data_IF_403723366686
#
_entry.id   IF_403723366686
#
_cell.length_a   1.000
_cell.length_b   1.000
_cell.length_c   1.000
_cell.angle_alpha   90.00
_cell.angle_beta   90.00
_cell.angle_gamma   90.00
#
_symmetry.space_group_name_H-M   'P 1'
#
loop_
_entity.id
_entity.type
_entity.pdbx_description
1 polymer ?
#
# COMPACT_ATOMS: atom_id res chain seq x y z
N UNK A 1 1.72 -1.49 27.54
CA UNK A 1 2.01 -1.50 26.19
C UNK A 1 1.53 -2.64 25.22
N UNK A 2 2.31 -3.84 25.60
CA UNK A 2 1.61 -5.65 24.92
C UNK A 2 0.58 -5.54 23.93
N UNK A 3 -0.83 -5.00 24.71
CA UNK A 3 -1.97 -4.98 24.01
C UNK A 3 -2.22 -4.54 22.86
N UNK A 4 -1.65 -3.21 22.16
CA UNK A 4 -1.89 -2.68 21.26
C UNK A 4 -1.20 -3.60 19.51
N UNK A 5 0.00 -4.32 20.45
CA UNK A 5 0.77 -5.19 19.07
C UNK A 5 0.20 -6.46 18.81
N UNK A 6 -0.83 -6.96 19.54
CA UNK A 6 -1.17 -8.08 19.55
C UNK A 6 -2.92 -8.00 18.78
N UNK A 7 -3.30 -7.04 18.73
CA UNK A 7 -4.64 -6.33 18.04
C UNK A 7 -4.13 -6.24 16.64
N UNK A 8 -2.98 -5.17 16.47
CA UNK A 8 -2.56 -4.97 15.33
C UNK A 8 -2.29 -5.66 14.47
N UNK A 9 -1.88 -7.04 14.70
CA UNK A 9 -1.09 -8.68 14.28
C UNK A 9 -2.43 -9.49 13.77
N UNK A 10 -3.60 -9.18 14.56
CA UNK A 10 -4.90 -9.91 14.38
C UNK A 10 -5.34 -10.16 12.61
N UNK A 11 -4.98 -8.91 12.17
CA UNK A 11 -5.54 -8.62 10.50
C UNK A 11 -4.50 -9.21 9.98
N UNK A 12 -3.51 -9.25 10.15
CA UNK A 12 -2.10 -9.90 9.30
C UNK A 12 -2.05 -11.34 9.76
N UNK A 13 -2.54 -11.73 10.98
CA UNK A 13 -2.92 -13.24 11.23
C UNK A 13 -4.20 -13.97 10.43
N UNK A 14 -5.24 -13.31 10.63
CA UNK A 14 -6.29 -13.30 9.58
C UNK A 14 -6.20 -13.29 7.80
N UNK A 15 -5.26 -12.83 7.82
CA UNK A 15 -4.68 -12.43 6.21
C UNK A 15 -3.96 -13.77 5.99
N UNK A 16 -3.15 -13.95 6.94
CA UNK A 16 -1.91 -15.69 6.76
C UNK A 16 -3.29 -16.97 6.77
N UNK A 17 -4.60 -16.55 7.46
CA UNK A 17 -5.34 -17.84 7.23
C UNK A 17 -6.21 -17.91 6.22
N UNK A 18 -6.07 -17.01 5.57
CA UNK A 18 -7.07 -17.03 4.37
C UNK A 18 -5.72 -17.04 3.08
N UNK A 19 -4.88 -16.48 3.25
CA UNK A 19 -4.25 -17.11 2.03
C UNK A 19 -3.46 -18.71 2.08
N UNK A 20 -3.67 -19.44 3.44
CA UNK A 20 -3.26 -20.42 3.38
C UNK A 20 -4.07 -21.50 2.86
N UNK A 21 -5.78 -21.06 3.19
CA UNK A 21 -7.03 -21.38 2.27
C UNK A 21 -7.36 -21.27 0.93
N UNK A 22 -6.93 -20.28 0.41
CA UNK A 22 -7.42 -19.60 -1.14
C UNK A 22 -6.23 -19.34 -1.69
N UNK A 23 -6.33 -19.03 -3.29
CA UNK A 23 -5.09 -19.07 -4.13
C UNK A 23 -4.14 -17.36 -4.21
N UNK A 24 -5.12 -16.82 -3.21
CA UNK A 24 -4.65 -15.36 -3.09
C UNK A 24 -3.16 -15.56 -2.29
N UNK A 25 -2.41 -14.40 -3.05
CA UNK A 25 -0.94 -14.37 -2.03
C UNK A 25 -1.22 -13.22 -1.31
N UNK A 26 -0.50 -13.92 0.23
CA UNK A 26 -0.39 -12.88 1.57
C UNK A 26 -0.09 -11.93 1.38
N UNK A 27 1.15 -11.10 0.01
CA UNK A 27 1.33 -10.15 -0.07
C UNK A 27 -0.11 -8.94 -0.85
N UNK A 28 -0.67 -10.15 -1.43
CA UNK A 28 -1.96 -9.31 -1.72
C UNK A 28 -2.90 -8.71 -0.66
N UNK A 29 -3.03 -9.61 0.81
CA UNK A 29 -4.27 -9.96 1.38
C UNK A 29 -3.17 -8.83 2.28
N UNK A 30 -2.07 -8.64 2.62
CA UNK A 30 -1.57 -8.09 3.48
C UNK A 30 -1.55 -6.55 3.08
N UNK A 31 -1.46 -6.13 1.79
CA UNK A 31 -1.63 -4.70 1.10
C UNK A 31 -3.20 -4.32 0.88
N UNK A 32 -3.72 -4.99 0.73
CA UNK A 32 -5.44 -5.15 1.02
C UNK A 32 -5.74 -4.67 2.49
N UNK A 33 -5.28 -4.86 3.57
CA UNK A 33 -5.82 -4.49 5.10
C UNK A 33 -5.08 -3.15 5.57
N UNK A 34 -3.71 -3.20 4.77
CA UNK A 34 -3.35 -2.02 4.70
C UNK A 34 -3.54 -0.51 4.09
N UNK A 35 -4.18 -0.95 2.97
CA UNK A 35 -5.13 0.09 2.38
C UNK A 35 -6.31 0.09 2.73
N UNK A 36 -7.03 -0.63 3.51
CA UNK A 36 -8.39 -0.48 4.13
C UNK A 36 -8.44 0.17 5.41
N UNK A 37 -7.96 -0.10 6.01
CA UNK A 37 -7.61 -0.42 7.91
C UNK A 37 -6.73 0.57 8.81
N UNK A 38 -6.00 1.23 8.07
CA UNK A 38 -4.50 1.83 8.54
C UNK A 38 -4.89 3.10 9.50
N UNK A 39 -5.12 2.29 10.53
CA UNK A 39 -4.32 3.34 12.06
C UNK A 39 -3.00 3.88 12.25
N UNK A 40 -2.49 5.16 12.05
CA UNK A 40 -1.15 5.25 11.99
C UNK A 40 -0.28 3.93 11.26
N UNK A 41 -0.85 4.08 10.31
CA UNK A 41 0.17 2.46 9.29
C UNK A 41 -0.06 1.08 9.61
N UNK A 42 -1.16 1.08 10.46
CA UNK A 42 -1.54 -0.62 11.28
C UNK A 42 -2.53 -0.78 10.59
N UNK A 43 -3.14 -1.89 10.36
CA UNK A 43 -4.44 -2.46 10.17
C UNK A 43 -5.15 -2.36 11.61
N UNK A 44 -6.35 -2.37 11.30
CA UNK A 44 -7.02 -2.32 13.09
C UNK A 44 -8.10 -3.54 13.03
N UNK A 45 -8.26 -4.76 13.59
CA UNK A 45 -9.90 -5.26 12.79
C UNK A 45 -11.10 -4.38 13.49
N UNK A 46 -11.41 -3.95 14.60
CA UNK A 46 -12.02 -3.18 15.47
C UNK A 46 -12.59 -1.99 14.81
N UNK A 47 -12.56 -1.80 13.64
CA UNK A 47 -13.04 -1.01 12.37
C UNK A 47 -14.17 -0.87 11.92
N UNK A 48 -15.10 0.33 11.65
CA UNK A 48 -16.07 0.67 11.04
C UNK A 48 -16.26 1.66 10.03
N UNK A 49 -16.23 2.06 9.00
CA UNK A 49 -16.74 3.11 8.03
C UNK A 49 -17.95 3.26 7.82
N UNK A 50 -18.57 4.47 8.32
CA UNK A 50 -19.64 4.81 7.89
C UNK A 50 -19.78 6.35 7.09
N UNK A 51 -20.19 6.19 5.67
CA UNK A 51 -20.27 6.87 4.82
C UNK A 51 -18.84 7.60 4.72
N UNK A 52 -17.85 6.94 4.59
CA UNK A 52 -16.36 7.88 4.67
C UNK A 52 -15.81 7.86 6.09
N UNK A 53 -16.57 7.97 7.17
CA UNK A 53 -15.94 8.34 8.31
C UNK A 53 -15.51 7.06 9.14
N UNK A 54 -14.46 6.89 9.02
CA UNK A 54 -13.41 5.36 9.92
C UNK A 54 -13.59 6.22 11.44
N UNK A 55 -13.94 4.86 11.57
CA UNK A 55 -13.99 4.73 13.28
C UNK A 55 -13.16 3.44 14.14
N UNK A 56 -12.48 3.76 14.59
CA UNK A 56 -11.39 3.02 14.88
C UNK A 56 -11.64 2.58 16.80
N UNK A 57 -12.28 1.36 17.10
CA UNK A 57 -12.73 0.57 18.13
C UNK A 57 -11.95 0.15 19.29
N UNK A 58 -11.86 -0.41 20.44
CA UNK A 58 -10.75 -0.79 21.27
C UNK A 58 -10.83 -2.16 21.30
N UNK A 59 -12.46 -2.58 20.91
CA UNK A 59 -12.42 -4.32 21.26
C UNK A 59 -13.75 -4.69 20.11
N UNK A 60 -13.97 -6.01 20.04
CA UNK A 60 -14.95 -6.56 19.04
C UNK A 60 -16.50 -5.94 19.53
N UNK A 61 -17.09 -6.43 20.89
CA UNK A 61 -18.43 -5.51 21.45
C UNK A 61 -18.60 -4.04 21.07
N UNK A 62 -17.74 -3.03 21.25
CA UNK A 62 -17.89 -2.01 20.57
C UNK A 62 -18.31 -1.78 19.42
N UNK A 63 -17.38 -2.46 18.66
CA UNK A 63 -17.51 -2.80 16.58
C UNK A 63 -19.12 -3.52 16.76
N UNK A 64 -19.54 -4.16 17.15
CA UNK A 64 -20.32 -5.03 17.31
C UNK A 64 -22.17 -3.91 17.74
N UNK A 65 -21.90 -3.57 18.96
CA UNK A 65 -22.68 -2.32 19.71
C UNK A 65 -23.03 -1.02 18.27
N UNK A 66 -21.87 -0.46 17.92
CA UNK A 66 -21.86 0.65 16.55
C UNK A 66 -22.50 0.36 15.54
N UNK A 67 -22.05 -0.77 15.24
CA UNK A 67 -22.78 -1.70 13.65
C UNK A 67 -24.39 -2.10 14.44
N UNK A 68 -24.64 -2.60 15.26
CA UNK A 68 -26.21 -2.67 15.56
C UNK A 68 -27.01 -1.49 15.30
N UNK A 69 -26.39 -0.37 16.27
CA UNK A 69 -27.52 0.81 16.17
C UNK A 69 -27.18 1.72 14.64
N UNK A 70 -25.75 1.45 13.76
CA UNK A 70 -26.06 1.77 12.77
C UNK A 70 -26.74 1.29 11.79
N UNK A 71 -26.99 0.14 11.98
CA UNK A 71 -28.02 -0.80 11.45
C UNK A 71 -29.93 -0.11 11.91
N UNK A 72 -30.03 0.00 13.42
CA UNK A 72 -30.93 0.16 13.63
C UNK A 72 -31.63 2.06 13.45
N UNK A 73 -30.37 2.40 12.93
CA UNK A 73 -30.88 4.03 12.12
C UNK A 73 -31.13 3.94 11.03
N UNK A 74 -30.94 2.54 10.51
CA UNK A 74 -31.85 2.32 8.85
C UNK A 74 -30.56 2.92 7.97
N UNK A 75 -29.42 2.81 8.22
CA UNK A 75 -27.85 2.96 7.59
C UNK A 75 -27.60 1.48 7.39
N UNK A 76 -27.47 1.13 6.08
CA UNK A 76 -26.68 -0.17 5.51
C UNK A 76 -25.60 -0.02 4.95
N UNK A 77 -24.78 1.07 4.55
CA UNK A 77 -23.76 1.09 3.82
C UNK A 77 -22.88 1.64 4.58
N UNK A 78 -22.22 0.41 5.17
CA UNK A 78 -21.13 0.89 5.95
C UNK A 78 -19.74 -0.07 6.37
N UNK A 79 -18.37 -0.20 6.11
CA UNK A 79 -17.68 -0.94 6.04
C UNK A 79 -17.15 -1.85 7.32
N UNK A 80 -16.86 -3.14 7.83
CA UNK A 80 -16.17 -3.80 8.72
C UNK A 80 -15.24 -4.60 8.75
N UNK A 81 -14.22 -4.60 9.84
CA UNK A 81 -12.81 -5.31 9.84
C UNK A 81 -11.94 -5.08 9.31
N UNK A 82 -11.22 -5.92 9.44
CA UNK A 82 -9.68 -6.27 8.94
C UNK A 82 -9.87 -5.69 7.28
N UNK A 83 -10.57 -6.10 6.53
CA UNK A 83 -10.38 -5.99 4.91
C UNK A 83 -11.67 -5.38 4.68
N UNK A 84 -12.78 -4.34 5.40
CA UNK A 84 -13.61 -3.31 4.98
C UNK A 84 -14.62 -3.89 4.19
N UNK A 85 -14.93 -5.02 4.73
CA UNK A 85 -16.11 -5.59 4.02
C UNK A 85 -17.63 -4.97 3.81
N UNK A 86 -18.08 -4.62 2.88
CA UNK A 86 -19.55 -3.70 2.89
C UNK A 86 -20.50 -4.25 3.17
N UNK A 87 -21.25 -4.18 4.22
CA UNK A 87 -22.38 -4.55 4.99
C UNK A 87 -23.53 -4.63 3.58
N UNK A 88 -23.70 -3.54 3.11
CA UNK A 88 -24.98 -3.44 2.11
C UNK A 88 -24.97 -4.66 0.65
N UNK A 89 -23.76 -4.37 0.54
CA UNK A 89 -23.04 -5.58 -1.00
C UNK A 89 -23.06 -7.12 -0.05
N UNK A 90 -22.48 -7.01 0.82
CA UNK A 90 -21.99 -8.57 1.65
C UNK A 90 -22.91 -9.26 2.59
N UNK A 91 -22.95 -8.04 3.59
CA UNK A 91 -23.86 -8.80 4.61
C UNK A 91 -24.69 -10.22 4.63
N UNK A 92 -25.22 -10.19 3.37
CA UNK A 92 -26.03 -11.34 3.23
C UNK A 92 -25.29 -12.98 3.29
N UNK A 93 -23.99 -12.49 3.04
CA UNK A 93 -22.98 -13.36 2.71
C UNK A 93 -22.48 -14.44 4.11
N UNK A 94 -22.45 -13.68 5.26
CA UNK A 94 -22.99 -14.10 6.79
C UNK A 94 -24.31 -14.56 7.28
N UNK A 95 -23.88 -15.43 8.15
CA UNK A 95 -24.91 -15.78 9.33
C UNK A 95 -25.27 -14.72 10.07
N UNK A 96 -24.55 -13.90 10.72
CA UNK A 96 -24.68 -12.45 11.47
C UNK A 96 -23.55 -11.60 11.34
N UNK A 97 -24.09 -10.50 12.18
CA UNK A 97 -23.17 -9.24 12.52
C UNK A 97 -21.35 -9.95 12.76
N UNK A 98 -21.81 -10.73 14.05
CA UNK A 98 -20.26 -11.48 14.65
C UNK A 98 -19.80 -12.39 13.97
N UNK A 99 -20.55 -12.88 13.02
CA UNK A 99 -19.41 -13.34 12.10
C UNK A 99 -19.02 -12.51 11.19
N UNK A 100 -19.47 -11.45 10.33
CA UNK A 100 -18.86 -10.61 9.57
C UNK A 100 -18.01 -9.93 9.89
N UNK A 101 -17.73 -9.58 11.23
CA UNK A 101 -16.79 -8.81 12.22
C UNK A 101 -15.44 -10.00 12.93
N UNK A 102 -15.94 -11.08 12.29
CA UNK A 102 -14.41 -12.04 13.10
C UNK A 102 -13.35 -11.59 12.10
N UNK A 103 -12.33 -11.64 12.49
CA UNK A 103 -11.23 -11.35 11.93
C UNK A 103 -11.27 -12.46 10.75
N UNK A 104 -10.75 -13.75 11.00
CA UNK A 104 -10.73 -14.49 10.15
C UNK A 104 -11.72 -15.32 9.10
N UNK A 105 -12.95 -14.73 9.69
CA UNK A 105 -14.34 -14.90 8.38
C UNK A 105 -14.27 -13.43 7.01
N UNK A 106 -13.96 -12.65 7.97
CA UNK A 106 -13.77 -11.12 7.28
C UNK A 106 -12.97 -11.49 6.24
N UNK A 107 -11.44 -12.00 6.22
CA UNK A 107 -10.47 -12.37 5.50
C UNK A 107 -10.81 -13.03 4.82
N UNK A 108 -11.66 -14.19 5.31
CA UNK A 108 -12.24 -15.63 4.30
C UNK A 108 -12.96 -15.03 3.02
N UNK A 109 -13.61 -14.22 3.31
CA UNK A 109 -14.63 -13.34 2.59
C UNK A 109 -13.88 -12.91 1.68
N UNK A 110 -13.37 -11.92 2.29
CA UNK A 110 -12.42 -11.26 1.18
C UNK A 110 -11.60 -11.48 0.34
N UNK A 111 -11.11 -12.49 0.52
CA UNK A 111 -10.10 -13.37 -0.06
C UNK A 111 -10.62 -14.07 -1.25
N UNK A 112 -11.78 -14.97 -0.87
CA UNK A 112 -12.65 -15.55 -1.95
C UNK A 112 -13.26 -14.43 -2.98
N UNK A 113 -13.61 -13.06 -2.57
CA UNK A 113 -14.26 -12.57 -3.26
C UNK A 113 -12.98 -12.07 -4.07
N UNK A 114 -11.72 -11.65 -3.94
CA UNK A 114 -10.85 -11.56 -4.64
C UNK A 114 -10.88 -12.49 -5.51
N UNK A 115 -10.51 -13.44 -5.26
CA UNK A 115 -10.16 -14.82 -6.24
C UNK A 115 -11.20 -14.65 -7.29
N UNK A 116 -12.53 -14.23 -7.18
CA UNK A 116 -14.02 -14.39 -8.38
C UNK A 116 -12.85 -12.92 -9.38
N UNK A 117 -13.01 -12.26 -8.39
CA UNK A 117 -12.31 -10.56 -9.30
C UNK A 117 -10.92 -10.99 -9.73
N UNK A 118 -10.20 -12.22 -9.79
CA UNK A 118 -8.86 -12.10 -10.33
C UNK A 118 -9.20 -13.13 -11.42
N UNK A 119 -10.55 -14.12 -11.24
CA UNK A 119 -10.82 -15.03 -11.98
C UNK A 119 -11.29 -14.06 -13.35
N UNK A 120 -11.96 -12.49 -13.16
CA UNK A 120 -12.61 -11.89 -14.11
C UNK A 120 -11.09 -11.18 -14.67
N UNK A 121 -10.22 -10.97 -14.20
CA UNK A 121 -9.24 -9.56 -14.34
C UNK A 121 -7.77 -10.27 -14.80
N UNK A 122 -7.26 -11.79 -14.84
CA UNK A 122 -6.11 -12.19 -14.63
C UNK A 122 -5.03 -11.63 -14.02
N UNK A 123 -5.44 -10.66 -13.08
CA UNK A 123 -4.04 -9.75 -12.33
C UNK A 123 -4.78 -8.96 -10.65
N UNK A 124 -3.69 -9.30 -9.92
CA UNK A 124 -4.07 -9.12 -8.88
C UNK A 124 -4.34 -7.61 -7.94
N UNK A 125 -3.48 -6.76 -8.64
CA UNK A 125 -3.78 -4.97 -9.10
C UNK A 125 -5.37 -4.80 -9.31
N UNK A 126 -6.23 -5.37 -10.69
CA UNK A 126 -6.80 -5.00 -11.17
C UNK A 126 -7.79 -5.31 -10.64
N UNK A 127 -7.77 -6.77 -9.72
CA UNK A 127 -8.78 -7.44 -8.80
C UNK A 127 -8.96 -6.56 -7.46
N UNK A 128 -7.72 -6.08 -7.14
CA UNK A 128 -7.46 -5.21 -5.68
C UNK A 128 -8.70 -3.78 -6.20
N UNK A 129 -8.26 -3.08 -7.67
CA UNK A 129 -9.03 -1.80 -7.67
C UNK A 129 -10.81 -2.29 -7.87
N UNK A 130 -10.60 -3.46 -8.25
CA UNK A 130 -12.38 -4.06 -8.47
C UNK A 130 -12.76 -4.66 -7.09
N UNK A 131 -12.29 -4.76 -5.87
CA UNK A 131 -12.41 -4.89 -5.08
C UNK A 131 -12.71 -4.20 -3.90
N UNK A 132 -12.27 -2.86 -4.49
CA UNK A 132 -12.57 -1.38 -3.95
C UNK A 132 -13.85 -0.75 -4.48
N UNK A 133 -13.57 -1.06 -5.56
CA UNK A 133 -15.21 -0.07 -6.87
C UNK A 133 -14.71 -0.65 -8.12
N UNK A 134 -15.98 -0.94 -9.07
CA UNK A 134 -15.91 -0.77 -9.96
C UNK A 134 -15.99 0.01 -10.49
N UNK A 135 -16.24 1.64 -10.46
CA UNK A 135 -15.64 3.09 -10.92
C UNK A 135 -14.77 3.04 -11.61
N UNK A 136 -14.15 3.06 -12.84
CA UNK A 136 -12.48 3.18 -13.12
C UNK A 136 -11.99 4.10 -12.16
N UNK A 137 -12.37 5.65 -12.00
CA UNK A 137 -11.73 6.66 -11.20
C UNK A 137 -11.46 6.46 -10.05
N UNK A 138 -12.46 5.54 -9.35
CA UNK A 138 -12.30 5.15 -7.83
C UNK A 138 -11.26 3.65 -7.66
N UNK A 139 -11.01 2.73 -8.60
CA UNK A 139 -10.33 1.60 -9.23
C UNK A 139 -9.03 2.05 -9.27
N UNK A 140 -8.87 2.85 -9.82
CA UNK A 140 -7.48 3.52 -10.43
C UNK A 140 -6.87 4.06 -9.24
N UNK A 141 -7.19 5.24 -8.60
CA UNK A 141 -6.70 5.62 -7.13
C UNK A 141 -6.06 4.74 -6.18
N UNK A 142 -7.38 3.75 -5.66
CA UNK A 142 -7.08 2.73 -5.00
C UNK A 142 -5.83 1.83 -5.73
N UNK A 143 -5.70 1.18 -6.98
CA UNK A 143 -5.06 0.64 -7.36
C UNK A 143 -3.21 1.42 -7.08
N UNK A 144 -3.13 2.91 -6.96
CA UNK A 144 -1.38 3.39 -6.52
C UNK A 144 -1.31 3.10 -5.20
N UNK A 145 -2.86 2.94 -5.01
CA UNK A 145 -2.10 2.94 -2.68
C UNK A 145 -1.80 1.41 -2.63
N UNK A 146 -2.98 0.82 -3.32
CA UNK A 146 -2.28 -0.55 -3.14
C UNK A 146 -0.90 -1.07 -3.67
N UNK A 147 -1.00 -0.80 -5.15
CA UNK A 147 1.19 -1.00 -5.25
C UNK A 147 1.94 -0.44 -4.38
N UNK A 148 1.34 1.00 -4.01
CA UNK A 148 2.63 1.15 -3.08
C UNK A 148 2.66 0.36 -1.44
N UNK A 149 1.84 -0.23 -1.21
CA UNK A 149 1.75 -1.31 -0.21
C UNK A 149 2.20 -2.37 -0.37
N UNK A 150 2.21 -2.91 -1.36
CA UNK A 150 2.87 -4.36 -1.57
C UNK A 150 4.61 -3.89 -2.19
N UNK A 151 5.00 -2.91 -2.42
CA UNK A 151 6.18 -2.35 -3.20
C UNK A 151 7.22 -2.39 -1.27
N UNK A 152 6.16 -1.56 -0.49
CA UNK A 152 7.01 -1.92 0.87
C UNK A 152 6.69 -2.91 1.85
N UNK A 153 5.90 -4.10 1.49
CA UNK A 153 6.08 -5.21 1.84
C UNK A 153 6.76 -6.09 1.41
N UNK A 154 7.55 -6.23 -0.19
CA UNK A 154 8.60 -6.75 -0.94
C UNK A 154 10.06 -6.35 -0.35
N UNK A 155 10.08 -5.20 0.45
CA UNK A 155 11.52 -4.85 0.89
C UNK A 155 11.66 -5.86 2.50
N UNK A 156 12.98 -6.43 1.90
CA UNK A 156 13.76 -6.63 2.96
C UNK A 156 13.55 -6.33 4.35
N UNK A 157 13.36 -6.61 5.28
CA UNK A 157 13.25 -6.01 6.75
C UNK A 157 13.97 -5.79 7.28
N UNK A 158 14.90 -4.49 6.82
CA UNK A 158 16.34 -4.37 7.02
C UNK A 158 16.50 -2.98 6.55
N UNK A 159 16.09 -2.06 5.45
CA UNK A 159 16.30 -0.78 4.94
C UNK A 159 15.04 0.36 5.25
N UNK A 160 15.71 0.56 6.98
CA UNK A 160 15.26 2.07 7.30
C UNK A 160 16.08 2.65 6.40
N UNK A 161 15.76 3.01 5.25
CA UNK A 161 16.55 4.06 4.31
C UNK A 161 16.52 5.44 5.70
N UNK A 162 16.77 5.79 6.29
CA UNK A 162 17.29 7.45 7.15
C UNK A 162 17.85 8.24 6.05
N UNK A 163 16.42 8.57 4.73
CA UNK A 163 16.56 9.96 4.59
C UNK A 163 16.06 11.13 5.31
N UNK A 164 17.17 11.23 6.45
CA UNK A 164 17.31 12.43 7.31
C UNK A 164 17.74 13.66 6.30
N UNK A 165 16.47 14.05 5.57
CA UNK A 165 16.87 15.87 5.23
C UNK A 165 17.78 16.24 6.27
N UNK A 166 18.79 16.29 5.32
CA UNK A 166 19.83 18.13 5.73
C UNK A 166 18.57 18.73 5.66
N UNK A 167 18.58 19.00 7.06
CA UNK A 167 18.33 21.06 7.16
C UNK A 167 18.76 21.49 8.39
N UNK A 168 19.30 22.33 8.46
CA UNK A 168 19.84 23.27 9.40
C UNK A 168 20.95 23.25 10.72
N UNK A 169 22.43 23.55 9.93
CA UNK A 169 23.74 23.77 10.42
C UNK A 169 24.62 24.55 9.75
N UNK A 170 25.20 25.84 10.09
CA UNK A 170 25.50 26.59 9.27
C UNK A 170 26.98 26.17 8.78
N UNK A 171 27.74 26.52 7.42
CA UNK A 171 28.52 26.56 6.99
C UNK A 171 29.45 27.81 6.87
N UNK A 172 30.27 28.57 8.02
CA UNK A 172 30.86 29.66 7.39
C UNK A 172 31.70 29.61 6.65
N UNK A 173 31.53 31.02 5.79
CA UNK A 173 32.54 31.66 4.91
C UNK A 173 34.05 30.97 5.14
N UNK A 174 34.87 30.42 4.32
CA UNK A 174 36.13 30.95 3.82
C UNK A 174 36.39 31.94 2.37
N UNK A 175 36.76 32.82 2.46
CA UNK A 175 37.09 33.94 1.56
C UNK A 175 38.43 33.55 0.40
N UNK A 176 38.63 33.53 -0.49
CA UNK A 176 39.67 34.56 -0.91
C UNK A 176 39.75 35.04 -2.45
N UNK A 177 38.97 35.63 -3.02
CA UNK A 177 39.06 36.40 -4.18
C UNK A 177 39.94 36.07 -5.83
N UNK A 178 39.35 36.62 -7.21
CA UNK A 178 39.65 35.88 -8.05
C UNK A 178 41.17 36.58 -9.04
N UNK A 179 41.68 36.30 -9.91
CA UNK A 179 42.72 36.89 -10.76
C UNK A 179 42.44 36.52 -12.05
N UNK A 180 41.98 37.55 -12.83
CA UNK A 180 41.77 37.85 -14.82
C UNK A 180 42.52 37.62 -15.34
N UNK A 181 42.21 37.53 -16.81
CA UNK A 181 42.62 37.51 -18.34
C UNK A 181 44.45 37.66 -18.30
N UNK A 182 45.23 37.23 -19.47
CA UNK A 182 45.02 37.43 -20.84
C UNK A 182 45.79 36.51 -21.57
N UNK A 183 45.59 36.00 -23.16
CA UNK A 183 46.75 35.97 -23.89
C UNK A 183 47.94 35.63 -23.84
N UNK A 184 47.88 34.77 -24.22
CA UNK A 184 49.06 34.26 -25.82
C UNK A 184 49.43 32.98 -26.55
N UNK A 185 49.35 32.98 -27.64
CA UNK A 185 50.22 32.33 -28.46
C UNK A 185 50.57 30.92 -28.66
N UNK A 186 49.94 30.96 -30.15
CA UNK A 186 50.55 29.57 -31.30
C UNK A 186 51.62 29.20 -30.90
N UNK A 187 52.22 28.11 -31.10
CA UNK A 187 53.81 27.46 -32.27
C UNK A 187 53.45 25.87 -32.79
N UNK A 188 53.66 26.30 -33.93
CA UNK A 188 53.92 24.68 -34.80
C UNK A 188 54.95 24.78 -35.03
N UNK A 189 55.51 23.86 -35.11
CA UNK A 189 56.05 22.62 -36.39
C UNK A 189 56.61 21.93 -36.73
N UNK A 190 56.08 20.51 -37.48
CA UNK A 190 56.64 19.83 -38.31
C UNK A 190 57.37 18.42 -37.60
N UNK A 191 56.75 17.31 -38.26
CA UNK A 191 57.68 15.99 -38.59
C UNK A 191 57.34 14.94 -38.77
N UNK A 192 57.13 14.38 -39.82
CA UNK A 192 57.39 13.26 -40.85
C UNK A 192 56.46 11.53 -39.96
N UNK A 193 56.12 11.54 -41.22
CA UNK A 193 56.09 10.19 -41.88
C UNK A 193 54.97 8.87 -41.86
N UNK A 194 54.28 8.22 -42.35
CA UNK A 194 54.92 7.33 -43.38
C UNK A 194 53.75 7.21 -44.31
N UNK A 195 53.32 7.18 -45.55
CA UNK A 195 52.50 6.92 -46.92
C UNK A 195 52.79 5.33 -47.17
N UNK A 196 51.48 4.14 -47.13
CA UNK A 196 51.03 3.03 -48.02
C UNK A 196 49.96 3.07 -48.38
N UNK A 197 49.76 2.58 -49.74
CA UNK A 197 48.93 2.39 -50.45
C UNK A 197 48.10 0.74 -50.20
N UNK A 198 46.78 0.42 -50.44
CA UNK A 198 45.83 0.74 -51.49
C UNK A 198 44.92 -0.35 -51.95
N UNK A 199 43.67 -0.11 -52.32
CA UNK A 199 42.67 -1.08 -53.41
C UNK A 199 42.13 -2.71 -52.63
N UNK A 200 41.06 -2.46 -53.41
CA UNK A 200 40.05 -3.67 -53.49
C UNK A 200 38.87 -3.58 -52.95
N UNK A 201 37.90 -3.71 -53.20
CA UNK A 201 36.67 -3.89 -54.51
C UNK A 201 35.87 -3.13 -53.83
#
# INVERSE_FOLDING_TARGET
>A
MLATASVANTCDMAAREAASRTRVPLDVLRAITRTETARNGKPWPWTINIAGRGIWLDDRSALLSIARDTLGAGEHSFDLGCFQVNYRWHGAQFASLEQMVDPVQNALYAARFLERLHDETGDWTLAAGRYHSRTEQHAARYRTLYSQHVSQLDEPAGRLNSFALLQGGAVRMGSLVPVDRTDARRLIPDGRGVSLFGQGS
#
